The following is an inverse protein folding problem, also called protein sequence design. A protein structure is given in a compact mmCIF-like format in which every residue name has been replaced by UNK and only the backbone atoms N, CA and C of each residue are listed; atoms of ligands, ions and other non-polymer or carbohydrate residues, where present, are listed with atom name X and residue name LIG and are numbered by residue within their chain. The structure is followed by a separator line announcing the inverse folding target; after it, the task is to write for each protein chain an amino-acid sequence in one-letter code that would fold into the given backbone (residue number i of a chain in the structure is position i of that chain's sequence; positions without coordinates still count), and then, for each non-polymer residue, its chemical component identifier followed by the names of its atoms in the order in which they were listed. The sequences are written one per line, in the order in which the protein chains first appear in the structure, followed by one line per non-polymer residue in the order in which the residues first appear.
data_IF_449025834903
#
_entry.id   IF_449025834903
#
_cell.length_a   1.000
_cell.length_b   1.000
_cell.length_c   1.000
_cell.angle_alpha   90.00
_cell.angle_beta   90.00
_cell.angle_gamma   90.00
#
_symmetry.space_group_name_H-M   'P 1'
#
loop_
_entity.id
_entity.type
_entity.pdbx_description
1 polymer ?
#
# COMPACT_ATOMS: atom_id res chain seq x y z
N UNK A 1 68.04 35.91 48.21
CA UNK A 1 67.21 35.47 49.44
C UNK A 1 65.53 35.82 48.54
N UNK A 2 65.11 34.31 49.15
CA UNK A 2 63.64 34.16 49.50
C UNK A 2 63.13 32.90 48.98
N UNK A 3 63.07 31.44 49.61
CA UNK A 3 62.60 30.61 49.82
C UNK A 3 61.23 30.64 49.55
N UNK A 4 60.93 29.87 48.30
CA UNK A 4 59.00 29.30 48.73
C UNK A 4 59.23 27.61 48.72
N UNK A 5 59.28 26.93 50.08
CA UNK A 5 58.91 25.45 50.20
C UNK A 5 57.72 24.98 49.44
N UNK A 6 57.62 23.83 48.44
CA UNK A 6 57.02 22.66 48.44
C UNK A 6 55.17 22.54 48.51
N UNK A 7 55.26 21.80 47.41
CA UNK A 7 53.95 21.30 48.13
C UNK A 7 54.63 19.57 47.56
N UNK A 8 54.26 18.94 48.04
CA UNK A 8 54.77 17.37 47.33
C UNK A 8 54.04 16.63 47.34
N UNK A 9 52.72 17.21 46.37
CA UNK A 9 51.58 15.86 46.21
C UNK A 9 50.71 16.63 44.75
N UNK A 10 51.46 16.82 43.91
CA UNK A 10 50.84 17.26 42.67
C UNK A 10 51.11 16.32 41.46
N UNK A 11 50.77 15.05 41.34
CA UNK A 11 50.13 13.64 40.40
C UNK A 11 50.93 13.94 39.58
N UNK A 12 50.99 12.86 39.00
CA UNK A 12 52.20 12.38 37.72
C UNK A 12 51.91 12.73 36.26
N UNK A 13 52.81 12.27 35.72
CA UNK A 13 53.11 12.60 34.33
C UNK A 13 52.12 11.79 33.41
N UNK A 14 52.34 11.37 32.05
CA UNK A 14 51.87 11.54 30.85
C UNK A 14 50.47 11.31 30.27
N UNK A 15 49.29 10.96 29.68
CA UNK A 15 48.45 10.15 29.00
C UNK A 15 47.88 10.95 27.97
N UNK A 16 47.82 11.02 27.10
CA UNK A 16 48.05 10.24 25.66
C UNK A 16 46.64 10.81 25.04
N UNK A 17 46.89 11.03 23.72
CA UNK A 17 45.23 11.59 22.79
C UNK A 17 46.01 11.93 21.51
N UNK A 18 46.80 11.71 20.40
CA UNK A 18 46.92 11.48 18.74
C UNK A 18 45.90 11.28 18.68
N UNK A 19 45.80 11.73 17.32
CA UNK A 19 45.09 10.99 16.61
C UNK A 19 43.25 12.04 16.03
N UNK A 20 42.05 11.69 15.16
CA UNK A 20 42.90 11.78 14.06
C UNK A 20 41.91 13.14 13.10
N UNK A 21 42.35 13.15 11.75
CA UNK A 21 42.18 13.99 10.57
C UNK A 21 40.76 13.63 10.21
N UNK A 22 39.81 14.61 10.26
CA UNK A 22 38.69 14.17 9.58
C UNK A 22 38.31 13.96 8.22
N UNK A 23 38.45 12.39 7.40
CA UNK A 23 38.20 12.52 5.96
C UNK A 23 37.47 12.07 5.98
N UNK A 24 36.02 12.97 5.30
CA UNK A 24 34.51 12.77 5.47
C UNK A 24 34.19 12.25 3.77
N UNK A 25 34.70 11.02 3.80
CA UNK A 25 34.12 10.28 2.74
C UNK A 25 32.38 10.23 2.74
N UNK A 26 32.26 11.10 1.60
CA UNK A 26 30.85 10.93 0.94
C UNK A 26 30.80 10.17 0.46
N UNK A 27 29.35 9.43 1.70
CA UNK A 27 28.18 8.06 0.97
C UNK A 27 28.03 8.22 -0.33
N UNK A 28 28.19 7.57 -1.36
CA UNK A 28 27.20 7.47 -2.61
C UNK A 28 26.33 7.25 -1.97
N UNK A 29 25.00 8.50 -2.16
CA UNK A 29 23.65 7.55 -1.95
C UNK A 29 23.18 6.61 -3.37
N UNK A 30 23.40 5.46 -3.12
CA UNK A 30 22.93 4.35 -4.65
C UNK A 30 21.70 4.22 -4.13
N UNK A 31 20.77 5.76 -4.34
CA UNK A 31 19.13 5.17 -4.18
C UNK A 31 18.57 3.99 -5.17
N UNK A 32 18.15 3.60 -4.65
CA UNK A 32 17.36 2.07 -5.00
C UNK A 32 16.68 2.50 -6.55
N UNK A 33 17.61 2.01 -7.43
CA UNK A 33 16.19 2.32 -8.63
C UNK A 33 15.28 1.65 -8.79
N UNK A 34 14.29 2.30 -8.39
CA UNK A 34 12.81 1.29 -7.91
C UNK A 34 12.20 0.91 -9.33
N UNK A 35 12.22 -0.29 -9.74
CA UNK A 35 11.47 -0.33 -11.48
C UNK A 35 10.18 0.06 -11.28
N UNK A 36 10.20 0.67 -12.80
CA UNK A 36 8.40 1.22 -13.07
C UNK A 36 7.69 0.72 -13.05
N UNK A 37 7.07 0.83 -12.13
CA UNK A 37 5.72 -0.22 -11.25
C UNK A 37 4.79 -0.09 -13.13
N UNK A 38 4.77 -1.39 -13.59
CA UNK A 38 4.06 -1.21 -14.56
C UNK A 38 2.11 -0.81 -14.65
N UNK A 39 2.04 0.62 -15.14
CA UNK A 39 1.26 1.24 -14.60
C UNK A 39 -0.30 0.42 -15.16
N UNK A 40 -0.88 -0.24 -14.34
CA UNK A 40 -2.24 -0.88 -14.63
C UNK A 40 -3.38 -0.21 -14.86
N UNK A 41 -3.68 -0.21 -16.02
CA UNK A 41 -4.85 1.20 -16.11
C UNK A 41 -6.16 0.28 -15.61
N UNK A 42 -6.30 1.04 -14.24
CA UNK A 42 -7.34 0.85 -12.94
C UNK A 42 -8.48 1.88 -13.74
N UNK A 43 -9.79 1.01 -14.07
CA UNK A 43 -11.08 1.61 -14.44
C UNK A 43 -12.24 1.89 -13.03
N UNK A 44 -12.65 2.58 -12.92
CA UNK A 44 -13.50 2.89 -11.88
C UNK A 44 -15.05 2.64 -11.93
N UNK A 45 -15.48 1.90 -11.65
CA UNK A 45 -17.13 1.20 -11.67
C UNK A 45 -17.94 1.95 -10.63
N UNK A 46 -18.42 2.91 -10.98
CA UNK A 46 -19.28 3.59 -10.62
C UNK A 46 -21.05 3.58 -10.42
N UNK A 47 -21.61 2.60 -9.51
CA UNK A 47 -22.97 2.08 -9.09
C UNK A 47 -23.64 2.10 -8.29
N UNK A 48 -22.57 1.50 -7.24
CA UNK A 48 -23.23 1.25 -5.62
C UNK A 48 -23.21 2.18 -5.05
N UNK A 49 -24.29 2.59 -4.25
CA UNK A 49 -24.21 3.60 -2.84
C UNK A 49 -23.63 3.03 -2.00
N UNK A 50 -23.38 2.13 -1.32
CA UNK A 50 -22.34 1.20 -0.14
C UNK A 50 -21.33 0.46 -0.59
N UNK A 51 -20.74 -0.32 0.35
CA UNK A 51 -19.77 -1.09 0.52
C UNK A 51 -20.05 -2.00 -0.99
N UNK A 52 -19.31 -3.02 -1.82
CA UNK A 52 -19.57 -3.55 -2.26
C UNK A 52 -18.52 -4.62 -1.73
N UNK A 53 -19.79 -5.92 -1.36
CA UNK A 53 -19.41 -6.82 -1.03
C UNK A 53 -19.00 -8.29 -1.32
N UNK A 54 -19.32 -8.31 -2.36
CA UNK A 54 -18.59 -9.28 -3.10
C UNK A 54 -18.64 -9.00 -4.71
N UNK A 55 -17.94 -9.40 -5.45
CA UNK A 55 -17.36 -9.02 -7.06
C UNK A 55 -17.11 -10.20 -7.87
N UNK A 56 -17.72 -10.92 -8.63
CA UNK A 56 -17.61 -12.34 -9.47
C UNK A 56 -16.81 -12.01 -10.97
N UNK A 57 -16.33 -12.40 -11.70
CA UNK A 57 -16.35 -12.41 -12.85
C UNK A 57 -17.36 -13.92 -13.26
N UNK A 58 -18.07 -13.45 -14.87
CA UNK A 58 -18.72 -14.65 -15.18
C UNK A 58 -18.62 -14.49 -16.69
N UNK A 59 -19.13 -15.47 -17.41
CA UNK A 59 -19.13 -15.73 -18.89
C UNK A 59 -18.01 -15.36 -19.21
N UNK A 60 -17.12 -16.19 -19.06
CA UNK A 60 -15.66 -16.43 -19.60
C UNK A 60 -15.20 -14.71 -19.20
N UNK A 61 -14.93 -14.48 -18.52
CA UNK A 61 -14.65 -13.32 -17.98
C UNK A 61 -15.05 -12.00 -18.64
N UNK A 62 -16.15 -12.04 -19.40
CA UNK A 62 -16.46 -10.94 -20.57
C UNK A 62 -17.85 -10.10 -19.56
N UNK A 63 -18.13 -10.24 -18.44
CA UNK A 63 -18.86 -9.43 -17.26
C UNK A 63 -18.41 -10.03 -15.94
N UNK A 64 -18.58 -8.88 -15.37
CA UNK A 64 -18.74 -8.87 -13.99
C UNK A 64 -19.59 -8.47 -12.81
N UNK A 65 -19.94 -9.52 -12.00
CA UNK A 65 -21.37 -9.16 -11.36
C UNK A 65 -20.61 -8.68 -10.14
N UNK A 66 -21.12 -8.01 -9.77
CA UNK A 66 -20.63 -7.38 -8.03
C UNK A 66 -22.13 -7.11 -7.21
N UNK A 67 -22.31 -7.34 -6.06
CA UNK A 67 -23.27 -7.38 -5.37
C UNK A 67 -22.79 -6.20 -4.17
N UNK A 68 -23.77 -5.19 -3.47
CA UNK A 68 -23.16 -4.32 -2.11
C UNK A 68 -24.80 -4.62 -1.63
N UNK A 69 -24.04 -3.84 -0.14
CA UNK A 69 -24.95 -3.69 1.18
C UNK A 69 -26.00 -2.89 1.01
N UNK A 70 -25.90 -1.80 -0.14
CA UNK A 70 -27.28 -1.17 -0.77
C UNK A 70 -28.36 -1.87 -1.41
N UNK A 71 -28.50 -2.93 -1.12
CA UNK A 71 -29.34 -4.34 -1.65
C UNK A 71 -29.46 -4.04 -3.35
N UNK A 72 -28.44 -3.47 -3.98
CA UNK A 72 -28.60 -4.15 -5.55
C UNK A 72 -26.91 -4.77 -5.86
N UNK A 73 -27.60 -5.23 -6.67
CA UNK A 73 -26.53 -6.15 -7.74
C UNK A 73 -26.20 -5.55 -8.96
N UNK A 74 -25.04 -5.29 -9.59
CA UNK A 74 -25.00 -5.05 -10.77
C UNK A 74 -23.98 -5.40 -11.52
N UNK A 75 -24.45 -6.08 -12.98
CA UNK A 75 -24.39 -6.22 -14.18
C UNK A 75 -23.06 -6.04 -14.76
N UNK A 76 -21.66 -5.91 -15.21
CA UNK A 76 -20.60 -5.01 -15.46
C UNK A 76 -20.71 -5.81 -17.22
N UNK A 77 -20.28 -5.02 -18.86
CA UNK A 77 -19.90 -5.48 -19.18
C UNK A 77 -18.60 -5.07 -18.97
N UNK A 78 -17.23 -6.43 -19.21
CA UNK A 78 -15.59 -5.80 -18.85
C UNK A 78 -15.18 -5.33 -19.72
N UNK A 79 -15.44 -5.24 -21.29
CA UNK A 79 -14.75 -4.78 -22.20
C UNK A 79 -15.12 -2.99 -22.36
N UNK A 80 -16.57 -3.01 -22.05
CA UNK A 80 -17.08 -1.16 -22.36
C UNK A 80 -17.21 -1.00 -20.56
N UNK A 81 -16.49 -1.53 -19.87
CA UNK A 81 -16.79 -1.01 -18.35
C UNK A 81 -18.16 -0.22 -18.33
N UNK A 82 -19.03 -1.00 -18.45
CA UNK A 82 -20.37 -0.22 -18.41
C UNK A 82 -21.26 -1.02 -17.71
N UNK A 83 -22.36 -0.35 -16.84
CA UNK A 83 -23.36 -1.53 -16.16
C UNK A 83 -24.49 -1.73 -17.18
N UNK A 84 -24.34 -3.21 -17.29
CA UNK A 84 -25.36 -3.48 -18.29
C UNK A 84 -26.75 -3.25 -17.91
N UNK A 85 -26.59 -4.15 -16.49
CA UNK A 85 -28.14 -4.72 -15.76
C UNK A 85 -27.77 -4.23 -14.17
N UNK A 86 -28.96 -3.42 -13.91
CA UNK A 86 -29.01 -3.07 -12.65
C UNK A 86 -30.21 -3.86 -11.72
N UNK A 87 -29.48 -4.58 -10.71
CA UNK A 87 -30.51 -5.42 -9.90
C UNK A 87 -31.05 -4.70 -9.00
N UNK A 88 -31.83 -4.06 -8.91
CA UNK A 88 -32.25 -3.50 -7.58
C UNK A 88 -33.93 -3.96 -7.23
N UNK A 89 -33.86 -3.73 -5.82
CA UNK A 89 -35.83 -3.97 -5.30
C UNK A 89 -36.23 -5.67 -5.44
N UNK A 90 -35.04 -6.65 -5.65
CA UNK A 90 -35.27 -7.89 -5.42
C UNK A 90 -34.68 -8.34 -4.30
N UNK A 91 -33.56 -7.81 -3.11
CA UNK A 91 -33.75 -8.14 -1.72
C UNK A 91 -33.65 -6.76 -1.02
N UNK A 92 -34.26 -6.64 0.00
CA UNK A 92 -34.91 -6.45 1.25
C UNK A 92 -33.43 -5.94 2.23
N UNK A 93 -33.03 -6.70 2.32
CA UNK A 93 -31.42 -6.78 3.27
C UNK A 93 -30.22 -6.97 2.08
N UNK A 94 -29.15 -6.88 2.70
CA UNK A 94 -28.34 -5.75 2.21
C UNK A 94 -27.76 -7.26 1.38
N UNK A 95 -27.10 -7.70 0.39
CA UNK A 95 -26.83 -8.77 -0.54
C UNK A 95 -25.26 -9.04 0.32
N UNK A 96 -24.86 -10.19 0.74
CA UNK A 96 -23.64 -10.78 1.64
C UNK A 96 -22.79 -11.13 0.58
N UNK A 97 -23.13 -12.31 -0.41
CA UNK A 97 -22.41 -12.77 -1.58
C UNK A 97 -23.66 -12.67 -2.81
N UNK A 98 -22.49 -12.94 -3.64
CA UNK A 98 -22.97 -13.22 -5.01
C UNK A 98 -22.43 -14.14 -5.74
N UNK A 99 -22.81 -16.01 -6.61
CA UNK A 99 -22.72 -16.37 -7.18
C UNK A 99 -22.99 -16.31 -8.49
N UNK A 100 -22.39 -16.19 -9.40
CA UNK A 100 -22.51 -16.77 -10.82
C UNK A 100 -22.63 -18.10 -10.81
N UNK A 101 -23.39 -19.30 -11.33
CA UNK A 101 -23.32 -20.39 -11.87
C UNK A 101 -22.84 -20.34 -13.49
N UNK A 102 -22.36 -21.17 -13.29
CA UNK A 102 -21.46 -21.41 -15.28
C UNK A 102 -22.33 -22.62 -15.70
N UNK A 103 -24.12 -21.91 -15.16
CA UNK A 103 -24.83 -23.38 -16.55
C UNK A 103 -24.95 -22.94 -17.63
N UNK A 104 -24.29 -23.43 -18.38
CA UNK A 104 -24.29 -23.25 -19.78
C UNK A 104 -25.86 -23.67 -20.21
N UNK A 105 -26.72 -23.19 -20.90
CA UNK A 105 -28.04 -23.51 -21.17
C UNK A 105 -28.80 -23.52 -20.45
N UNK A 106 -30.13 -22.25 -20.25
CA UNK A 106 -31.24 -22.65 -21.13
C UNK A 106 -31.83 -20.76 -21.82
#
# INVERSE_FOLDING_TARGET
MAAKNIDPLSVDEPTGGEEEEDEKEEEEQRGAEWSKKTQVPVKQLRAHREAVTAARLCFNDSFLLSCSSDTTAVLWDVESCRPRRLFSGVHEKPVSECAVIPNSNR
#
